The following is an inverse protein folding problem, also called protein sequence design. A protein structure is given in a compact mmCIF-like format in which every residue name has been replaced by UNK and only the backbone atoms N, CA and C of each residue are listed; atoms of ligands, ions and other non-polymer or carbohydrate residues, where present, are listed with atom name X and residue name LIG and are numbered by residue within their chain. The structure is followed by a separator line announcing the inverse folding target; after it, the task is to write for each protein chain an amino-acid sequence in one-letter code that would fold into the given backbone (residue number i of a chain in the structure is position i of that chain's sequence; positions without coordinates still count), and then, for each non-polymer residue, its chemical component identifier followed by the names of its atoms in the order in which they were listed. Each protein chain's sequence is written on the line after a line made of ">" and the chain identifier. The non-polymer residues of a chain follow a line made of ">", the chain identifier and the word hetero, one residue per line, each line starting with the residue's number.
data_IF_526211173519
#
_entry.id   IF_526211173519
#
_cell.length_a   1.000
_cell.length_b   1.000
_cell.length_c   1.000
_cell.angle_alpha   90.00
_cell.angle_beta   90.00
_cell.angle_gamma   90.00
#
_symmetry.space_group_name_H-M   'P 1'
#
loop_
_entity.id
_entity.type
_entity.pdbx_description
1 polymer ?
#
# COMPACT_ATOMS: atom_id res chain seq x y z
N UNK A 1 -9.31 -10.01 2.84
CA UNK A 1 -8.09 -9.92 3.32
C UNK A 1 -7.76 -10.85 4.03
N UNK A 2 -6.58 -11.75 3.88
CA UNK A 2 -5.66 -12.61 4.63
C UNK A 2 -4.41 -12.24 5.78
N UNK A 3 -4.64 -12.23 6.60
CA UNK A 3 -3.82 -12.04 7.93
C UNK A 3 -3.85 -10.57 8.65
N UNK A 4 -5.18 -9.69 8.18
CA UNK A 4 -5.94 -8.90 8.44
C UNK A 4 -6.89 -8.17 8.34
N UNK A 5 -7.80 -7.71 8.72
CA UNK A 5 -9.12 -7.21 8.15
C UNK A 5 -8.95 -6.24 7.45
N UNK A 6 -9.94 -5.24 6.70
CA UNK A 6 -9.69 -4.08 5.65
C UNK A 6 -9.58 -3.21 7.03
N UNK A 7 -10.22 -2.88 8.26
CA UNK A 7 -10.06 -2.04 8.80
C UNK A 7 -8.76 -2.19 9.60
N UNK A 8 -7.99 -3.16 10.18
CA UNK A 8 -7.19 -2.91 10.78
C UNK A 8 -6.30 -2.63 9.99
N UNK A 9 -5.96 -2.88 8.61
CA UNK A 9 -5.03 -2.67 7.51
C UNK A 9 -5.13 -0.91 7.71
N UNK A 10 -6.12 -0.48 7.03
CA UNK A 10 -6.44 0.90 7.08
C UNK A 10 -5.79 2.01 8.29
N UNK A 11 -6.67 1.21 9.36
CA UNK A 11 -6.00 1.69 10.85
C UNK A 11 -4.78 2.29 11.17
N UNK A 12 -3.58 1.03 10.22
CA UNK A 12 -2.38 0.81 10.74
C UNK A 12 -2.05 1.98 9.84
N UNK A 13 -2.32 2.25 8.81
CA UNK A 13 -2.10 2.86 8.04
C UNK A 13 -1.75 4.83 8.22
N UNK A 14 -3.04 4.96 9.48
CA UNK A 14 -3.81 6.06 9.85
C UNK A 14 -2.56 6.37 11.47
N UNK A 15 -1.74 5.43 11.90
CA UNK A 15 -1.10 5.52 12.76
C UNK A 15 0.31 6.67 12.22
N UNK A 16 0.37 7.48 12.97
CA UNK A 16 1.08 8.62 12.75
C UNK A 16 3.10 8.00 12.69
N UNK A 17 3.75 7.95 11.18
CA UNK A 17 4.27 7.74 10.40
C UNK A 17 4.25 6.58 9.77
N UNK A 18 3.15 5.95 10.14
CA UNK A 18 2.61 4.56 9.04
C UNK A 18 3.64 3.52 9.24
N UNK A 19 3.12 1.99 9.74
CA UNK A 19 3.61 0.88 9.89
C UNK A 19 3.75 0.63 8.24
N UNK A 20 5.17 0.36 7.83
CA UNK A 20 5.33 -0.55 6.71
C UNK A 20 4.38 -1.34 6.42
N UNK A 21 3.38 -1.64 5.50
CA UNK A 21 2.89 -2.92 5.48
C UNK A 21 2.73 -3.71 3.84
N UNK A 22 3.25 -4.71 4.13
CA UNK A 22 3.38 -5.78 2.96
C UNK A 22 2.60 -6.62 2.72
N UNK A 23 1.88 -6.99 1.11
CA UNK A 23 0.80 -7.55 0.97
C UNK A 23 1.07 -8.31 -0.63
N UNK A 24 -0.22 -9.26 -0.98
CA UNK A 24 0.54 -9.47 -2.36
C UNK A 24 -1.43 -9.63 -2.88
N UNK A 25 -1.31 -9.43 -4.43
CA UNK A 25 -2.60 -9.50 -4.93
C UNK A 25 -2.34 -9.76 -6.38
N UNK A 26 -2.80 -10.62 -6.77
CA UNK A 26 -2.36 -11.63 -8.08
C UNK A 26 -1.21 -12.38 -8.01
N UNK A 27 -0.43 -11.85 -9.20
CA UNK A 27 0.88 -11.62 -9.42
C UNK A 27 1.98 -10.42 -8.89
N UNK A 28 1.52 -9.78 -8.44
CA UNK A 28 1.97 -8.21 -7.84
C UNK A 28 2.20 -8.27 -6.12
N UNK A 29 3.61 -7.71 -5.95
CA UNK A 29 4.09 -8.14 -4.39
C UNK A 29 3.80 -6.27 -4.35
N UNK A 30 3.21 -5.46 -3.32
CA UNK A 30 3.06 -4.70 -2.60
C UNK A 30 4.02 -3.91 -1.80
N UNK A 31 4.57 -3.06 -1.20
CA UNK A 31 5.05 -2.56 0.00
C UNK A 31 4.72 -1.17 0.29
N UNK A 32 3.85 -0.70 1.39
CA UNK A 32 3.32 0.45 1.88
C UNK A 32 3.82 0.93 2.94
N UNK A 33 4.10 2.25 3.32
CA UNK A 33 5.32 3.18 3.68
C UNK A 33 4.69 4.42 3.41
N UNK A 34 4.86 5.40 5.16
CA UNK A 34 5.18 6.60 4.94
C UNK A 34 6.04 6.77 4.30
N UNK A 35 6.84 8.27 3.31
CA UNK A 35 8.08 8.61 2.72
C UNK A 35 7.59 10.10 2.51
N UNK A 36 8.78 11.00 2.68
CA UNK A 36 9.01 12.20 2.06
C UNK A 36 9.98 12.33 1.50
N UNK A 37 9.30 12.81 0.30
CA UNK A 37 10.10 12.98 -1.13
C UNK A 37 10.94 14.41 -1.24
N UNK A 38 12.33 14.60 -0.94
CA UNK A 38 13.37 15.41 -0.94
C UNK A 38 13.62 15.80 -2.36
N UNK A 39 13.94 16.92 -2.98
CA UNK A 39 14.25 17.89 -1.79
C UNK A 39 12.81 18.92 -1.74
N UNK A 40 11.43 18.71 -2.15
CA UNK A 40 10.60 19.10 -2.19
C UNK A 40 9.63 19.26 -0.28
N UNK A 41 10.41 18.59 0.12
CA UNK A 41 9.70 18.18 1.26
C UNK A 41 8.12 18.24 1.72
N UNK A 42 7.73 16.77 0.67
CA UNK A 42 6.30 16.35 0.52
C UNK A 42 5.99 15.21 1.18
N UNK A 43 5.30 14.89 2.26
CA UNK A 43 5.27 13.85 3.20
C UNK A 43 3.52 13.02 2.07
N UNK A 44 3.72 11.54 3.07
CA UNK A 44 2.85 10.93 2.12
C UNK A 44 2.81 9.70 2.17
N UNK A 45 2.52 8.55 1.49
CA UNK A 45 2.39 7.25 1.45
C UNK A 45 2.90 6.59 0.20
N UNK A 46 4.43 6.18 0.36
CA UNK A 46 4.67 5.18 -1.02
C UNK A 46 4.56 3.94 -0.73
N UNK A 47 3.73 3.77 -2.52
CA UNK A 47 3.55 2.46 -2.74
C UNK A 47 4.44 1.39 -3.50
N UNK A 48 5.24 1.11 -3.70
CA UNK A 48 5.78 0.51 -4.46
C UNK A 48 5.26 -0.75 -4.71
N UNK A 49 5.43 -1.67 -6.25
CA UNK A 49 4.62 -1.94 -6.67
C UNK A 49 6.27 -3.19 -7.52
N UNK A 50 5.98 -5.02 -6.99
CA UNK A 50 7.30 -5.43 -7.61
C UNK A 50 6.13 -6.92 -8.48
N UNK A 51 6.88 -7.74 -9.01
CA UNK A 51 6.03 -9.19 -9.13
C UNK A 51 6.15 -9.84 -8.04
N UNK A 52 5.22 -10.34 -8.06
CA UNK A 52 5.32 -11.36 -6.97
C UNK A 52 6.34 -12.74 -6.98
N UNK A 53 7.60 -13.03 -6.32
CA UNK A 53 8.39 -14.08 -6.16
C UNK A 53 8.27 -15.08 -5.02
N UNK A 54 7.11 -16.10 -5.37
CA UNK A 54 6.63 -16.71 -3.83
C UNK A 54 6.45 -16.02 -2.72
N UNK A 55 5.97 -14.89 -2.45
CA UNK A 55 5.29 -13.98 -1.20
C UNK A 55 6.95 -13.39 -1.08
N UNK A 56 7.66 -13.16 -1.93
CA UNK A 56 8.95 -12.02 -2.09
C UNK A 56 8.52 -11.02 -3.04
N UNK A 57 8.97 -9.64 -2.91
CA UNK A 57 9.43 -8.45 -3.79
C UNK A 57 10.72 -9.26 -4.98
N UNK A 58 10.00 -9.30 -6.18
CA UNK A 58 11.09 -9.98 -7.02
C UNK A 58 11.31 -8.62 -8.00
N UNK A 59 11.11 -8.25 -9.46
CA UNK A 59 11.34 -7.80 -10.46
C UNK A 59 10.56 -5.87 -9.89
N UNK A 60 11.12 -5.00 -9.75
CA UNK A 60 10.13 -3.38 -9.30
C UNK A 60 9.49 -3.79 -10.71
N UNK A 61 7.94 -3.22 -10.99
CA UNK A 61 7.29 -2.88 -11.35
C UNK A 61 7.36 -1.27 -11.95
N UNK A 62 6.63 -0.54 -10.48
CA UNK A 62 6.25 1.30 -10.48
C UNK A 62 6.10 0.91 -8.77
N UNK A 63 6.37 2.66 -8.57
CA UNK A 63 5.56 2.90 -7.46
C UNK A 63 4.63 4.23 -7.75
N UNK A 64 3.72 4.25 -6.51
CA UNK A 64 2.74 5.10 -6.41
C UNK A 64 3.14 5.98 -5.12
N UNK A 65 2.51 7.72 -5.61
CA UNK A 65 2.91 8.18 -4.31
C UNK A 65 1.55 9.20 -4.31
N UNK A 66 1.15 8.91 -2.79
CA UNK A 66 0.11 9.71 -2.69
C UNK A 66 0.25 10.92 -1.34
N UNK A 67 0.51 12.07 -1.96
CA UNK A 67 0.70 12.94 -1.42
C UNK A 67 -0.31 14.02 0.05
N UNK A 68 0.24 13.99 1.16
CA UNK A 68 -0.65 14.66 1.94
C UNK A 68 -0.48 14.20 3.32
N UNK A 69 -1.48 14.78 4.15
CA UNK A 69 -1.05 14.24 5.38
C UNK A 69 -1.86 12.95 5.63
N UNK A 70 -1.34 12.21 6.80
CA UNK A 70 -2.14 10.69 7.19
C UNK A 70 -3.67 10.45 6.68
N UNK A 71 -4.18 11.56 6.86
CA UNK A 71 -5.60 11.08 6.80
C UNK A 71 -5.79 11.28 5.10
N UNK A 72 -5.15 12.29 4.42
CA UNK A 72 -5.20 12.47 2.97
C UNK A 72 -4.46 11.73 2.37
N UNK A 73 -3.68 11.07 2.75
CA UNK A 73 -2.77 9.92 2.04
C UNK A 73 -3.52 8.84 1.94
N UNK A 74 -4.34 8.39 2.71
CA UNK A 74 -4.43 6.99 3.22
C UNK A 74 -5.94 7.27 2.56
N UNK A 75 -6.87 8.34 2.25
CA UNK A 75 -8.08 8.71 1.33
C UNK A 75 -7.72 8.63 -0.09
N UNK A 76 -6.28 9.08 -0.77
CA UNK A 76 -6.28 8.85 -2.04
C UNK A 76 -5.46 7.24 -2.47
N UNK A 77 -5.09 6.58 -1.42
CA UNK A 77 -4.64 5.29 -1.77
C UNK A 77 -6.19 4.32 -1.87
N UNK A 78 -7.29 4.86 -0.77
CA UNK A 78 -8.47 3.70 -0.09
C UNK A 78 -9.11 3.87 -2.00
N UNK A 79 -9.26 5.17 -2.97
CA UNK A 79 -9.56 5.12 -3.75
C UNK A 79 -8.92 5.25 -5.02
N UNK A 80 -7.52 4.54 -4.96
CA UNK A 80 -6.50 4.46 -6.38
C UNK A 80 -6.96 2.85 -6.81
N UNK A 81 -7.58 2.66 -7.68
CA UNK A 81 -8.06 1.61 -8.52
C UNK A 81 -6.46 0.92 -9.28
N UNK A 82 -5.77 0.77 -8.05
CA UNK A 82 -4.51 -0.27 -8.83
C UNK A 82 -4.36 -1.37 -8.60
N UNK A 83 -5.55 -1.76 -7.96
CA UNK A 83 -5.40 -3.05 -8.04
C UNK A 83 -6.82 -3.99 -9.21
N UNK A 84 -5.62 -3.36 -10.95
CA UNK A 84 -6.44 -4.12 -11.89
C UNK A 84 -7.56 -3.51 -12.53
N UNK A 85 -7.47 -2.28 -11.60
CA UNK A 85 -8.69 -1.30 -11.78
C UNK A 85 -9.77 -1.77 -10.80
N UNK A 86 -8.99 -2.26 -9.61
CA UNK A 86 -10.30 -2.32 -8.28
C UNK A 86 -9.54 -1.50 -7.34
N UNK A 87 -10.15 -0.77 -6.48
CA UNK A 87 -9.82 -0.07 -5.14
C UNK A 87 -9.46 -1.35 -4.41
N UNK A 88 -9.10 -0.79 -3.03
CA UNK A 88 -8.81 -1.27 -1.85
C UNK A 88 -10.07 -2.26 -1.65
N UNK A 89 -10.79 -1.76 -1.34
CA UNK A 89 -12.00 -2.02 -0.82
C UNK A 89 -12.59 -3.10 -1.61
N UNK A 90 -12.70 -3.09 -3.20
CA UNK A 90 -13.19 -4.28 -4.03
C UNK A 90 -12.01 -5.50 -3.91
N UNK A 91 -10.81 -4.87 -3.89
CA UNK A 91 -9.27 -5.94 -4.02
C UNK A 91 -9.58 -6.92 -2.86
N UNK A 92 -10.01 -6.62 -1.77
CA UNK A 92 -9.50 -7.00 -0.27
C UNK A 92 -9.52 -8.38 -0.31
N UNK A 93 -10.83 -8.96 -0.71
CA UNK A 93 -10.80 -10.42 -0.43
C UNK A 93 -9.91 -11.48 -1.01
N UNK A 94 -9.31 -10.70 -2.11
CA UNK A 94 -8.07 -11.73 -2.85
C UNK A 94 -7.21 -10.82 -2.51
N UNK A 95 -6.42 -10.02 -1.04
CA UNK A 95 -4.86 -9.64 -1.05
C UNK A 95 -5.01 -10.65 0.20
N UNK A 96 -3.52 -10.60 0.75
CA UNK A 96 -3.00 -11.65 1.40
C UNK A 96 -1.52 -10.45 2.41
N UNK A 97 -1.82 -10.27 3.46
CA UNK A 97 -0.85 -9.64 4.15
C UNK A 97 -0.01 -10.43 4.61
N UNK A 98 1.59 -10.28 4.21
CA UNK A 98 2.25 -11.19 4.77
C UNK A 98 2.97 -10.31 6.03
N UNK A 99 3.24 -8.89 6.23
CA UNK A 99 3.75 -8.40 7.41
C UNK A 99 3.21 -6.88 7.29
N UNK A 100 3.38 -6.58 8.99
CA UNK A 100 2.63 -5.32 9.13
C UNK A 100 1.86 -5.68 10.41
#
# INVERSE_FOLDING_TARGET
>A
MKGNTINEFISDLLETGGPEKEFVFGNKYYIIQGDTIQPSNVSGLRLDVYHNDNNEAGEYIQTYFFPGDDVECVKQFEKAEIFDGKTIYEAEKDIEVLFG
#
